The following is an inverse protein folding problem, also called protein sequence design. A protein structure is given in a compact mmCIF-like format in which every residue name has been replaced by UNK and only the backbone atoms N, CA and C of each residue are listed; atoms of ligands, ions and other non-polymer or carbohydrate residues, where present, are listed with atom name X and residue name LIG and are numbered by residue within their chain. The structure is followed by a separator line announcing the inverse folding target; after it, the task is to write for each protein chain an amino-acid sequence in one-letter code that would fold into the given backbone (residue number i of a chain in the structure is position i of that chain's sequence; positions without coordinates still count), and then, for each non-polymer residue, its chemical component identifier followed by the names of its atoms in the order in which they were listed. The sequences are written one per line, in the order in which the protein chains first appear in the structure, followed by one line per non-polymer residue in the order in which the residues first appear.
data_IF_637886974119
#
_entry.id   IF_637886974119
#
_cell.length_a   1.000
_cell.length_b   1.000
_cell.length_c   1.000
_cell.angle_alpha   90.00
_cell.angle_beta   90.00
_cell.angle_gamma   90.00
#
_symmetry.space_group_name_H-M   'P 1'
#
loop_
_entity.id
_entity.type
_entity.pdbx_description
1 polymer ?
#
# COMPACT_ATOMS: atom_id res chain seq x y z
N UNK A 1 -64.29 2.89 -19.45
CA UNK A 1 -63.25 1.33 -20.22
C UNK A 1 -61.77 2.34 -20.30
N UNK A 2 -60.66 2.18 -19.91
CA UNK A 2 -60.14 1.36 -19.06
C UNK A 2 -58.80 1.38 -18.32
N UNK A 3 -59.03 1.39 -17.19
CA UNK A 3 -58.07 1.42 -15.96
C UNK A 3 -56.31 0.88 -16.98
N UNK A 4 -55.52 1.68 -16.83
CA UNK A 4 -54.30 1.39 -17.04
C UNK A 4 -53.71 1.12 -16.21
N UNK A 5 -53.15 0.12 -15.46
CA UNK A 5 -51.94 -0.79 -14.46
C UNK A 5 -50.88 -0.25 -15.69
N UNK A 6 -49.60 0.18 -14.92
CA UNK A 6 -48.34 -0.25 -15.14
C UNK A 6 -47.48 -0.09 -14.09
N UNK A 7 -47.13 -0.92 -12.98
CA UNK A 7 -46.25 -1.82 -12.82
C UNK A 7 -44.83 -0.97 -12.49
N UNK A 8 -44.64 -0.96 -11.43
CA UNK A 8 -43.10 -0.62 -10.90
C UNK A 8 -41.70 -0.85 -11.38
N UNK A 9 -40.71 -0.41 -10.85
CA UNK A 9 -39.49 -0.70 -11.08
C UNK A 9 -38.71 0.02 -11.87
N UNK A 10 -37.82 1.16 -11.59
CA UNK A 10 -37.35 1.74 -12.01
C UNK A 10 -36.39 2.90 -11.13
N UNK A 11 -35.44 2.28 -10.15
CA UNK A 11 -34.69 3.10 -9.11
C UNK A 11 -33.05 1.57 -9.50
N UNK A 12 -32.34 3.13 -10.48
CA UNK A 12 -31.13 2.68 -10.62
C UNK A 12 -30.21 2.29 -9.96
N UNK A 13 -29.50 1.50 -9.94
CA UNK A 13 -27.98 1.34 -9.78
C UNK A 13 -27.40 1.49 -8.61
N UNK A 14 -27.43 0.78 -7.41
CA UNK A 14 -27.22 0.22 -6.19
C UNK A 14 -26.10 -0.56 -6.54
N UNK A 15 -24.93 -0.29 -7.42
CA UNK A 15 -23.79 -0.66 -7.75
C UNK A 15 -22.84 -0.10 -6.41
N UNK A 16 -22.97 -0.14 -5.41
CA UNK A 16 -22.57 -0.14 -4.08
C UNK A 16 -21.18 -1.56 -4.38
N UNK A 17 -20.32 -1.25 -5.42
CA UNK A 17 -19.07 -1.88 -4.95
C UNK A 17 -18.85 -0.83 -4.18
N UNK A 18 -18.80 -2.23 -2.73
CA UNK A 18 -18.03 -1.99 -1.73
C UNK A 18 -16.24 -0.96 -1.86
N UNK A 19 -16.26 0.12 -1.69
CA UNK A 19 -15.13 0.90 -1.50
C UNK A 19 -14.02 -0.59 -0.69
N UNK A 20 -13.66 -1.34 -1.98
CA UNK A 20 -12.37 -1.82 -1.43
C UNK A 20 -11.74 -0.91 -1.57
N UNK A 21 -11.00 -0.61 -0.91
CA UNK A 21 -9.71 0.35 -0.88
C UNK A 21 -8.96 -0.31 -1.89
N UNK A 22 -8.52 0.40 -2.85
CA UNK A 22 -7.70 -0.07 -3.49
C UNK A 22 -6.23 0.13 -2.71
N UNK A 23 -5.43 -0.63 -2.04
CA UNK A 23 -4.62 -0.42 -1.34
C UNK A 23 -3.06 0.38 -2.22
N UNK A 24 -3.58 1.66 -1.95
CA UNK A 24 -2.62 2.45 -2.53
C UNK A 24 -1.28 2.58 -2.18
N UNK A 25 -0.03 2.48 -2.77
CA UNK A 25 1.37 2.37 -2.10
C UNK A 25 1.78 4.11 -1.82
N UNK A 26 2.07 4.12 -0.24
CA UNK A 26 2.36 5.42 -0.82
C UNK A 26 3.83 6.35 -1.31
N UNK A 27 4.19 7.38 -2.30
CA UNK A 27 5.19 7.95 -2.67
C UNK A 27 6.16 8.19 -1.47
N UNK A 28 7.40 7.58 -2.21
CA UNK A 28 8.59 8.21 -1.43
C UNK A 28 8.96 9.30 -1.47
N UNK A 29 8.94 10.00 -0.51
CA UNK A 29 10.01 11.53 -0.36
C UNK A 29 11.44 11.71 -0.80
N UNK A 30 11.56 12.73 -1.08
CA UNK A 30 12.59 13.22 -2.00
C UNK A 30 13.09 14.34 -0.73
N UNK A 31 14.37 13.33 -0.27
CA UNK A 31 15.08 13.59 1.36
C UNK A 31 16.14 15.11 1.01
N UNK A 32 16.64 15.71 1.74
CA UNK A 32 17.05 17.16 2.00
C UNK A 32 18.64 16.32 1.96
N UNK A 33 19.40 17.35 1.01
CA UNK A 33 21.07 17.14 0.96
C UNK A 33 21.70 17.48 2.06
N UNK A 34 22.38 16.12 3.11
CA UNK A 34 22.46 16.74 4.26
C UNK A 34 23.93 17.21 4.25
N UNK A 35 24.63 17.35 2.87
CA UNK A 35 25.76 18.47 2.97
C UNK A 35 25.53 19.80 2.53
N UNK A 36 24.52 20.04 2.02
CA UNK A 36 23.65 21.61 2.36
C UNK A 36 22.91 22.49 2.85
N UNK A 37 21.91 21.24 3.21
CA UNK A 37 20.64 21.67 3.94
C UNK A 37 21.08 22.31 5.25
N UNK A 38 20.40 22.97 5.74
CA UNK A 38 19.77 23.73 7.00
C UNK A 38 19.04 22.63 8.30
N UNK A 39 19.10 22.69 9.46
CA UNK A 39 18.82 22.13 10.41
C UNK A 39 17.28 21.93 10.32
N UNK A 40 16.42 23.32 9.66
CA UNK A 40 15.04 23.04 9.30
C UNK A 40 15.17 22.30 8.43
N UNK A 41 15.77 22.24 7.44
CA UNK A 41 15.35 21.48 5.85
C UNK A 41 15.75 20.13 6.03
N UNK A 42 16.82 19.44 7.26
CA UNK A 42 16.62 18.29 7.97
C UNK A 42 15.74 17.82 8.71
N UNK A 43 14.80 18.52 9.33
CA UNK A 43 13.53 18.54 10.55
C UNK A 43 12.69 18.32 9.31
N UNK A 44 11.92 18.98 8.56
CA UNK A 44 11.59 18.65 7.51
C UNK A 44 11.81 17.09 6.87
N UNK A 45 12.70 16.88 6.70
CA UNK A 45 12.98 15.53 5.78
C UNK A 45 12.43 14.73 6.87
N UNK A 46 12.97 14.67 8.73
CA UNK A 46 12.62 13.87 9.43
C UNK A 46 10.78 13.73 9.04
N UNK A 47 10.14 14.94 8.86
CA UNK A 47 8.81 14.74 9.10
C UNK A 47 8.20 14.53 7.80
N UNK A 48 8.97 14.00 6.87
CA UNK A 48 8.54 13.54 5.81
C UNK A 48 8.51 12.15 5.76
N UNK A 49 9.71 11.56 6.38
CA UNK A 49 9.84 9.94 6.14
C UNK A 49 8.61 9.88 7.65
N UNK A 50 8.52 10.23 8.60
CA UNK A 50 7.63 9.26 9.84
C UNK A 50 6.08 9.61 8.57
N UNK A 51 5.83 10.87 8.00
CA UNK A 51 4.33 10.85 7.34
C UNK A 51 4.57 10.10 5.87
N UNK A 52 5.40 9.44 5.38
CA UNK A 52 5.64 8.44 5.03
C UNK A 52 5.63 6.84 5.64
N UNK A 53 6.39 6.64 6.63
CA UNK A 53 6.16 5.68 7.53
C UNK A 53 4.93 5.32 7.57
N UNK A 54 4.18 5.99 8.51
CA UNK A 54 2.51 5.80 9.08
C UNK A 54 1.76 5.61 7.70
N UNK A 55 1.79 6.40 6.40
CA UNK A 55 1.12 5.62 5.37
C UNK A 55 1.71 4.70 4.79
N UNK A 56 2.80 4.17 4.50
CA UNK A 56 3.38 3.08 4.24
C UNK A 56 3.08 1.61 5.44
N UNK A 57 2.90 2.44 6.79
CA UNK A 57 2.00 0.95 7.99
C UNK A 57 0.47 0.81 7.52
N UNK A 58 -0.68 1.90 7.05
CA UNK A 58 -1.59 1.49 6.38
C UNK A 58 -1.70 0.79 5.19
N UNK A 59 -0.89 1.00 4.21
CA UNK A 59 -0.61 0.33 3.10
C UNK A 59 -0.79 -0.88 3.45
N UNK A 60 0.68 -1.35 3.86
CA UNK A 60 0.72 -2.73 4.38
C UNK A 60 -0.29 -3.26 5.46
N UNK A 61 -1.03 -3.06 6.33
CA UNK A 61 -2.27 -2.93 6.95
C UNK A 61 -3.11 -3.66 5.55
N UNK A 62 -3.29 -2.80 4.82
CA UNK A 62 -4.21 -3.28 3.47
C UNK A 62 -4.07 -4.29 2.89
N UNK A 63 -2.55 -4.61 2.71
CA UNK A 63 -2.44 -5.45 1.92
C UNK A 63 -2.44 -7.25 2.44
N UNK A 64 -2.43 -7.07 3.81
CA UNK A 64 -2.75 -8.30 4.68
C UNK A 64 -3.80 -8.92 4.54
N UNK A 65 -4.92 -8.10 4.07
CA UNK A 65 -6.12 -9.05 3.28
C UNK A 65 -6.37 -9.59 2.70
N UNK A 66 -5.41 -8.70 1.26
CA UNK A 66 -5.01 -9.93 -0.03
C UNK A 66 -4.56 -11.12 0.18
N UNK A 67 -3.47 -10.55 1.31
CA UNK A 67 -2.41 -12.20 1.22
C UNK A 67 -3.04 -13.33 1.76
N UNK A 68 -4.27 -12.62 2.96
CA UNK A 68 -4.60 -13.88 3.64
C UNK A 68 -5.66 -14.51 2.76
N UNK A 69 -6.15 -13.71 1.61
CA UNK A 69 -7.44 -14.09 1.02
C UNK A 69 -6.83 -14.50 -0.27
N UNK A 70 -5.69 -14.36 -0.82
CA UNK A 70 -4.56 -15.46 -1.70
C UNK A 70 -4.25 -16.70 -1.07
N UNK A 71 -3.71 -17.04 0.11
CA UNK A 71 -3.69 -17.78 0.96
C UNK A 71 -4.89 -18.68 1.12
N UNK A 72 -5.77 -18.03 1.44
CA UNK A 72 -7.12 -19.22 1.34
C UNK A 72 -7.59 -19.62 0.10
N UNK A 73 -7.40 -18.63 -1.27
CA UNK A 73 -7.42 -19.35 -2.44
C UNK A 73 -6.17 -20.07 -2.47
N UNK A 74 -5.72 -20.59 -2.80
CA UNK A 74 -4.49 -21.46 -2.63
C UNK A 74 -4.66 -22.39 -1.84
N UNK A 75 -4.80 -22.49 -1.01
CA UNK A 75 -5.43 -23.74 0.06
C UNK A 75 -6.74 -24.53 -0.66
N UNK A 76 -7.80 -23.69 -1.02
CA UNK A 76 -8.80 -24.49 -2.07
C UNK A 76 -8.73 -24.82 -3.23
N UNK A 77 -7.45 -24.22 -3.60
CA UNK A 77 -7.23 -25.15 -5.39
C UNK A 77 -6.12 -26.03 -4.76
N UNK A 78 -5.42 -26.12 -3.86
CA UNK A 78 -4.30 -27.68 -2.87
C UNK A 78 -5.56 -28.77 -2.91
N UNK A 79 -6.83 -27.97 -1.71
CA UNK A 79 -7.64 -29.13 -1.68
C UNK A 79 -8.50 -30.19 -2.71
N UNK A 80 -9.01 -28.58 -3.41
CA UNK A 80 -9.72 -29.14 -5.20
C UNK A 80 -9.00 -30.17 -6.52
N UNK A 81 -7.27 -29.97 -6.16
CA UNK A 81 -6.43 -30.22 -6.89
C UNK A 81 -6.65 -29.75 -8.58
N UNK A 82 -7.27 -28.52 -8.38
CA UNK A 82 -7.56 -27.79 -9.70
C UNK A 82 -6.83 -26.54 -9.32
N UNK A 83 -5.95 -25.53 -10.41
CA UNK A 83 -6.00 -24.54 -10.62
C UNK A 83 -5.09 -23.74 -9.54
N UNK A 84 -3.92 -25.12 -8.95
CA UNK A 84 -2.92 -24.99 -8.12
C UNK A 84 -2.18 -24.17 -8.28
N UNK A 85 -1.71 -23.65 -9.45
CA UNK A 85 -0.03 -23.26 -9.87
C UNK A 85 -1.04 -21.42 -9.78
N UNK A 86 -1.53 -21.00 -10.41
CA UNK A 86 -2.51 -19.73 -10.37
C UNK A 86 -2.57 -19.32 -9.21
N UNK A 87 -3.24 -20.45 -8.10
CA UNK A 87 -3.38 -19.80 -7.18
C UNK A 87 -2.14 -19.30 -6.11
N UNK A 88 -1.22 -20.12 -6.48
CA UNK A 88 0.26 -20.30 -5.44
C UNK A 88 0.82 -18.91 -6.08
N UNK A 89 0.99 -18.56 -7.04
CA UNK A 89 1.25 -17.96 -8.21
C UNK A 89 0.87 -15.94 -7.65
N UNK A 90 -0.80 -15.94 -7.58
CA UNK A 90 -1.46 -15.26 -7.18
C UNK A 90 -0.90 -14.78 -5.02
N UNK A 91 -0.97 -15.83 -4.71
CA UNK A 91 -0.74 -15.64 -3.06
C UNK A 91 1.18 -15.22 -3.03
N UNK A 92 1.96 -15.41 -3.98
CA UNK A 92 3.52 -15.36 -3.83
C UNK A 92 3.58 -13.66 -4.10
N UNK A 93 2.70 -13.30 -5.69
CA UNK A 93 2.57 -11.89 -5.88
C UNK A 93 1.95 -11.15 -4.89
N UNK A 94 0.98 -11.05 -3.99
CA UNK A 94 0.26 -10.46 -2.67
C UNK A 94 1.20 -10.64 -1.64
N UNK A 95 2.11 -11.79 -1.07
CA UNK A 95 3.74 -11.48 -0.66
C UNK A 95 4.89 -10.32 -1.00
N UNK A 96 5.19 -10.79 -2.25
CA UNK A 96 5.87 -9.83 -2.90
C UNK A 96 5.82 -8.52 -2.89
N UNK A 97 4.65 -8.25 -3.12
CA UNK A 97 3.89 -6.63 -3.15
C UNK A 97 4.22 -5.92 -1.64
N UNK A 98 3.94 -6.60 -0.64
CA UNK A 98 4.00 -6.07 1.12
C UNK A 98 5.48 -6.32 1.54
N UNK A 99 6.17 -7.31 0.73
CA UNK A 99 7.99 -7.14 0.82
C UNK A 99 8.48 -5.87 0.27
N UNK A 100 8.02 -5.57 -1.15
CA UNK A 100 8.46 -4.21 -1.47
C UNK A 100 8.11 -3.00 -0.65
N UNK A 101 6.89 -2.70 -0.47
CA UNK A 101 6.70 -2.16 0.69
C UNK A 101 7.84 -1.88 1.77
N UNK A 102 7.91 -2.99 2.48
CA UNK A 102 8.94 -3.27 3.61
C UNK A 102 10.38 -2.60 3.10
N UNK A 103 10.52 -3.34 2.14
CA UNK A 103 12.08 -2.77 1.22
C UNK A 103 11.95 -1.20 0.98
N UNK A 104 11.05 -0.53 0.59
CA UNK A 104 10.83 1.39 0.07
C UNK A 104 11.09 1.84 1.64
N UNK A 105 10.57 1.17 2.32
CA UNK A 105 10.81 1.69 3.75
C UNK A 105 12.62 1.94 4.51
N UNK A 106 12.72 0.67 4.07
CA UNK A 106 14.42 0.19 5.05
C UNK A 106 14.93 1.46 4.10
N UNK A 107 15.11 0.90 2.58
CA UNK A 107 15.31 2.38 1.03
C UNK A 107 15.51 3.18 2.42
N UNK A 108 14.26 3.87 2.58
CA UNK A 108 14.40 5.59 2.38
C UNK A 108 14.86 6.01 3.85
N UNK A 109 14.72 4.69 5.20
CA UNK A 109 15.40 4.97 6.18
C UNK A 109 16.84 4.98 6.19
N UNK A 110 17.18 4.25 5.67
CA UNK A 110 18.75 4.12 5.37
C UNK A 110 19.31 5.45 4.50
N UNK A 111 18.89 5.92 3.76
CA UNK A 111 18.78 6.78 3.05
C UNK A 111 18.95 8.33 3.55
N UNK A 112 18.01 8.18 4.64
CA UNK A 112 17.90 9.26 5.82
C UNK A 112 18.71 9.35 6.32
N UNK A 113 19.25 8.22 7.40
CA UNK A 113 20.27 8.14 8.10
C UNK A 113 21.72 8.31 7.63
N UNK A 114 22.15 8.36 5.86
CA UNK A 114 22.97 9.02 5.92
C UNK A 114 23.35 10.57 5.50
N UNK A 115 21.32 11.04 5.01
CA UNK A 115 21.74 11.91 4.93
C UNK A 115 22.27 13.31 6.43
N UNK A 116 21.54 12.55 7.30
CA UNK A 116 22.02 13.11 8.93
C UNK A 116 23.24 12.99 9.32
N UNK A 117 23.69 11.96 8.46
CA UNK A 117 25.62 11.63 9.10
C UNK A 117 26.25 12.72 8.36
N UNK A 118 26.00 13.15 6.78
CA UNK A 118 26.43 14.24 6.11
C UNK A 118 26.20 15.62 6.60
N UNK A 119 25.05 16.20 7.03
CA UNK A 119 24.59 17.24 7.76
C UNK A 119 25.61 17.07 8.91
N UNK A 120 25.54 16.58 10.15
CA UNK A 120 26.38 16.18 11.13
C UNK A 120 28.04 16.67 10.68
N UNK A 121 28.31 16.41 9.24
CA UNK A 121 29.90 16.58 8.71
C UNK A 121 30.41 17.67 8.69
N UNK A 122 29.55 18.25 7.81
CA UNK A 122 29.31 19.57 7.36
C UNK A 122 28.88 20.68 8.56
N UNK A 123 28.18 20.30 9.57
CA UNK A 123 27.97 21.31 10.72
C UNK A 123 28.62 20.69 12.00
N UNK A 124 30.42 20.84 11.99
CA UNK A 124 30.81 21.06 13.77
C UNK A 124 30.23 21.19 14.84
#
# INVERSE_FOLDING_TARGET
MKTLKYAALALALGSGYGMADECTAPASPTLPDGSASTMEQMLEGQQMVKTFQAANAEYMKCLETGIESAKVAAQKAIEKGDGVDEAKAAYEAAQNTYNAAVTAEEELAGQFNAEVREYKAANP
#
